data_IF_703960126346
#
_entry.id   IF_703960126346
#
_cell.length_a   1.000
_cell.length_b   1.000
_cell.length_c   1.000
_cell.angle_alpha   90.00
_cell.angle_beta   90.00
_cell.angle_gamma   90.00
#
_symmetry.space_group_name_H-M   'P 1'
#
loop_
_entity.id
_entity.type
_entity.pdbx_description
1 polymer ?
#
# COMPACT_ATOMS: atom_id res chain seq x y z
N UNK A 1 -5.27 21.18 -17.07
CA UNK A 1 -3.96 20.82 -18.15
C UNK A 1 -2.67 20.87 -17.48
N UNK A 2 -2.08 21.67 -16.61
CA UNK A 2 -0.43 21.19 -16.14
C UNK A 2 -0.54 20.14 -15.37
N UNK A 3 -1.85 20.25 -14.16
CA UNK A 3 -2.07 19.24 -13.15
C UNK A 3 -2.07 17.68 -13.94
N UNK A 4 -2.85 17.13 -15.03
CA UNK A 4 -3.13 16.38 -15.74
C UNK A 4 -1.95 15.62 -16.17
N UNK A 5 -1.30 16.71 -16.28
CA UNK A 5 0.28 15.90 -17.27
C UNK A 5 1.11 15.39 -16.13
N UNK A 6 1.01 16.31 -15.11
CA UNK A 6 1.59 15.92 -13.69
C UNK A 6 1.57 14.46 -13.40
N UNK A 7 -0.14 14.19 -13.30
CA UNK A 7 -0.56 13.19 -12.31
C UNK A 7 0.10 12.20 -13.48
N UNK A 8 0.14 12.34 -14.97
CA UNK A 8 0.02 11.29 -16.25
C UNK A 8 1.69 11.04 -15.62
N UNK A 9 3.04 11.46 -15.36
CA UNK A 9 4.23 11.33 -15.27
C UNK A 9 4.70 10.47 -14.06
N UNK A 10 3.83 10.58 -13.05
CA UNK A 10 3.63 10.55 -11.85
C UNK A 10 3.09 8.96 -11.83
N UNK A 11 2.05 8.84 -12.91
CA UNK A 11 1.59 7.46 -12.22
C UNK A 11 2.41 6.47 -13.32
N UNK A 12 3.26 7.15 -14.81
CA UNK A 12 3.98 6.44 -15.08
C UNK A 12 5.44 6.16 -14.24
N UNK A 13 5.80 6.69 -13.93
CA UNK A 13 7.04 6.57 -12.62
C UNK A 13 6.63 5.83 -11.43
N UNK A 14 5.52 5.69 -10.88
CA UNK A 14 5.09 5.05 -10.38
C UNK A 14 5.00 3.48 -10.81
N UNK A 15 4.28 2.96 -11.33
CA UNK A 15 4.27 1.35 -12.13
C UNK A 15 5.96 1.30 -12.44
N UNK A 16 6.80 2.26 -12.99
CA UNK A 16 8.09 1.75 -13.16
C UNK A 16 9.49 1.92 -12.06
N UNK A 17 8.68 2.53 -10.86
CA UNK A 17 9.09 1.87 -9.73
C UNK A 17 8.81 0.51 -8.61
N UNK A 18 7.35 0.56 -8.68
CA UNK A 18 6.73 -0.57 -8.01
C UNK A 18 6.10 -1.47 -8.85
N UNK A 19 6.44 -2.26 -10.12
CA UNK A 19 5.88 -2.80 -10.71
C UNK A 19 6.45 -3.97 -10.18
N UNK A 20 7.77 -4.18 -9.48
CA UNK A 20 8.13 -5.73 -9.17
C UNK A 20 7.45 -6.03 -7.99
N UNK A 21 6.37 -5.09 -6.96
CA UNK A 21 6.00 -5.66 -6.54
C UNK A 21 4.85 -5.95 -6.60
N UNK A 22 4.45 -5.87 -7.52
CA UNK A 22 2.47 -5.90 -8.21
C UNK A 22 1.77 -7.38 -7.59
N UNK A 23 2.92 -8.31 -8.53
CA UNK A 23 2.14 -9.60 -7.94
C UNK A 23 2.41 -10.05 -6.66
N UNK A 24 2.73 -9.45 -5.39
CA UNK A 24 2.95 -10.19 -4.34
C UNK A 24 1.17 -9.99 -3.86
N UNK A 25 0.78 -10.85 -3.06
CA UNK A 25 -0.20 -11.31 -2.39
C UNK A 25 0.21 -12.28 -1.27
N UNK A 26 -0.20 -11.32 -0.01
CA UNK A 26 0.31 -12.29 1.19
C UNK A 26 -1.30 -12.54 1.81
N UNK A 27 -1.69 -13.87 2.26
CA UNK A 27 -2.38 -14.53 2.41
C UNK A 27 -2.88 -14.84 3.86
N UNK A 28 -3.32 -14.86 4.53
CA UNK A 28 -3.63 -15.83 6.18
C UNK A 28 -4.55 -16.34 5.68
N UNK A 29 -5.08 -16.86 4.94
CA UNK A 29 -6.86 -17.23 4.49
C UNK A 29 -8.12 -16.82 4.24
N UNK A 30 -7.73 -15.91 5.26
CA UNK A 30 -8.74 -14.43 5.40
C UNK A 30 -8.52 -13.62 5.18
N UNK A 31 -7.53 -12.25 5.38
CA UNK A 31 -7.05 -11.39 4.79
C UNK A 31 -5.85 -11.39 4.14
N UNK A 32 -6.19 -10.85 3.08
CA UNK A 32 -4.95 -10.26 1.64
C UNK A 32 -4.58 -9.14 1.69
N UNK A 33 -3.68 -9.16 1.60
CA UNK A 33 -2.18 -7.49 1.39
C UNK A 33 -1.77 -7.69 0.44
N UNK A 34 -2.48 -6.64 -0.66
CA UNK A 34 -2.00 -6.93 -1.83
C UNK A 34 -1.12 -5.18 -1.96
N UNK A 35 -0.43 -4.86 -2.86
CA UNK A 35 0.19 -3.40 -3.30
C UNK A 35 -0.91 -3.04 -3.92
N UNK A 36 -1.03 -1.30 -3.94
CA UNK A 36 -1.98 -0.48 -4.73
C UNK A 36 -0.87 -0.27 -5.78
N UNK A 37 -1.43 -0.86 -7.19
CA UNK A 37 -0.90 -0.83 -8.50
C UNK A 37 -0.89 0.27 -9.31
N UNK A 38 -1.78 1.46 -9.01
CA UNK A 38 -1.86 2.54 -9.81
C UNK A 38 -2.41 3.61 -8.96
N UNK A 39 -1.92 5.06 -9.33
CA UNK A 39 -2.97 6.25 -8.49
C UNK A 39 -4.41 5.67 -8.71
N UNK A 40 -4.52 6.02 -9.54
CA UNK A 40 -6.55 5.37 -9.09
C UNK A 40 -6.66 4.78 -8.17
N UNK A 41 -5.94 3.23 -7.97
CA UNK A 41 -5.65 2.75 -6.96
C UNK A 41 -5.51 3.22 -5.78
N UNK A 42 -4.71 4.45 -5.46
CA UNK A 42 -4.08 5.08 -4.13
C UNK A 42 -5.59 6.35 -3.98
N UNK A 43 -5.83 6.64 -4.95
CA UNK A 43 -7.09 7.63 -4.69
C UNK A 43 -8.47 6.89 -4.35
N UNK A 44 -8.73 5.94 -4.58
CA UNK A 44 -10.53 5.03 -4.28
C UNK A 44 -9.38 4.36 -3.34
N UNK A 45 -8.29 3.96 -2.43
CA UNK A 45 -7.96 3.95 -1.58
C UNK A 45 -8.44 4.89 -0.27
N UNK A 46 -8.00 5.96 -0.56
CA UNK A 46 -8.00 7.43 0.15
C UNK A 46 -9.71 7.45 0.36
N UNK A 47 -10.37 7.49 -0.61
CA UNK A 47 -12.14 7.65 -0.84
C UNK A 47 -12.53 6.70 0.42
N UNK A 48 -12.04 5.35 -0.01
CA UNK A 48 -13.13 4.68 1.08
C UNK A 48 -12.52 4.36 2.46
N UNK A 49 -11.36 4.64 2.57
CA UNK A 49 -10.92 4.72 3.53
C UNK A 49 -10.77 5.97 4.75
N UNK A 50 -11.31 7.00 3.96
CA UNK A 50 -11.36 8.52 4.47
C UNK A 50 -9.80 8.84 5.29
N UNK A 51 -8.68 8.73 4.29
CA UNK A 51 -7.46 8.88 4.71
C UNK A 51 -6.93 9.79 3.58
N UNK A 52 -5.56 10.05 3.86
CA UNK A 52 -4.88 11.05 3.31
C UNK A 52 -3.83 10.11 2.09
N UNK A 53 -4.25 8.92 1.93
CA UNK A 53 -3.08 8.26 1.28
C UNK A 53 -2.61 8.52 -0.41
N UNK A 54 -4.02 9.28 -0.85
CA UNK A 54 -3.69 10.00 -2.38
C UNK A 54 -3.27 11.61 -2.03
N UNK A 55 -3.94 12.03 -1.40
CA UNK A 55 -3.97 13.44 -1.04
C UNK A 55 -2.70 13.98 -0.68
N UNK A 56 -1.81 13.44 0.08
CA UNK A 56 -0.34 13.21 0.56
C UNK A 56 0.61 12.50 -0.17
N UNK A 57 -0.21 12.27 -1.32
CA UNK A 57 0.94 12.14 -2.04
C UNK A 57 1.81 10.41 -1.89
N UNK A 58 1.40 9.61 -0.98
CA UNK A 58 2.40 8.57 -0.93
C UNK A 58 2.96 7.98 -1.72
N UNK A 59 2.29 8.17 -3.79
CA UNK A 59 3.06 7.58 -4.47
C UNK A 59 3.82 8.11 -4.90
N UNK A 60 4.24 9.10 -4.37
CA UNK A 60 5.80 9.89 -4.58
C UNK A 60 6.83 9.24 -3.41
N UNK A 61 6.61 8.62 -2.80
CA UNK A 61 7.21 8.23 -1.90
C UNK A 61 8.37 6.78 -2.07
N UNK A 62 9.49 6.63 -2.92
CA UNK A 62 10.44 6.22 -3.68
C UNK A 62 10.82 4.94 -2.43
N UNK A 63 10.54 5.26 -1.49
CA UNK A 63 11.28 4.61 -0.29
C UNK A 63 10.10 3.59 0.63
N UNK A 64 8.89 3.81 0.02
CA UNK A 64 7.81 3.37 0.45
C UNK A 64 6.99 2.30 -0.11
N UNK A 65 6.70 1.53 0.37
CA UNK A 65 5.51 0.48 -0.43
C UNK A 65 4.49 0.63 0.17
N UNK A 66 3.39 0.88 -0.61
CA UNK A 66 1.49 0.64 -0.01
C UNK A 66 1.21 0.07 -0.69
N UNK A 67 0.37 -0.90 0.66
CA UNK A 67 -0.64 -2.36 0.90
C UNK A 67 -1.48 -2.04 1.07
N UNK A 68 -2.42 -2.59 0.34
CA UNK A 68 -4.01 -2.77 1.17
C UNK A 68 -4.12 -3.64 1.47
N UNK A 69 -4.51 -4.33 2.68
CA UNK A 69 -5.16 -5.52 3.28
C UNK A 69 -6.76 -5.25 3.22
N UNK A 70 -7.31 -6.57 2.85
CA UNK A 70 -8.34 -6.64 2.72
C UNK A 70 -8.78 -7.90 2.92
N UNK A 71 -10.22 -7.93 3.20
CA UNK A 71 -10.94 -9.08 3.28
C UNK A 71 -12.04 -9.15 2.39
N UNK A 72 -12.19 -10.57 1.11
CA UNK A 72 -12.53 -10.11 0.21
C UNK A 72 -12.52 -9.09 -0.92
N UNK A 73 -14.05 -8.08 -0.87
CA UNK A 73 -13.39 -7.03 -1.67
C UNK A 73 -13.40 -5.69 -0.59
N UNK A 74 -14.02 -5.96 0.70
CA UNK A 74 -13.69 -4.82 1.69
C UNK A 74 -12.28 -4.62 2.49
N UNK A 75 -11.84 -3.00 2.24
CA UNK A 75 -10.81 -2.38 2.73
C UNK A 75 -11.00 -2.50 4.00
N UNK A 76 -9.75 -2.92 4.59
CA UNK A 76 -9.75 -3.16 6.33
C UNK A 76 -8.31 -1.90 6.61
N UNK A 77 -7.36 -1.85 6.29
CA UNK A 77 -6.01 -1.04 6.17
C UNK A 77 -5.22 -0.74 5.32
N UNK A 78 -5.03 0.12 5.26
CA UNK A 78 -3.49 0.47 4.35
C UNK A 78 -2.39 0.42 4.92
N UNK A 79 -1.28 -0.04 4.14
CA UNK A 79 -0.12 -0.46 5.46
C UNK A 79 1.00 -0.05 4.54
N UNK A 80 1.92 1.18 5.18
CA UNK A 80 3.56 1.33 4.81
C UNK A 80 4.21 1.04 5.42
N UNK A 81 5.37 0.37 3.87
CA UNK A 81 6.62 -0.25 4.46
C UNK A 81 7.84 0.77 4.07
N UNK A 82 8.49 0.63 4.85
CA UNK A 82 10.15 1.52 4.48
C UNK A 82 10.93 0.24 3.77
N UNK A 83 11.19 0.73 2.95
CA UNK A 83 12.13 -0.53 1.47
C UNK A 83 12.87 0.03 1.80
N UNK A 84 14.00 1.03 3.04
CA UNK A 84 15.62 0.75 3.35
C UNK A 84 15.58 -0.70 4.71
N UNK A 85 14.64 0.14 5.82
CA UNK A 85 14.76 -0.02 6.86
C UNK A 85 13.99 -1.81 7.01
N UNK A 86 12.83 -2.16 6.43
CA UNK A 86 12.04 -2.82 5.97
C UNK A 86 10.99 -3.52 7.13
N UNK A 87 10.92 -2.12 7.82
CA UNK A 87 10.09 -1.99 9.14
C UNK A 87 8.59 -1.48 8.65
N UNK A 88 7.22 -2.04 9.00
CA UNK A 88 6.24 -1.10 8.70
C UNK A 88 6.26 -0.22 9.46
N UNK A 89 5.97 1.35 8.91
CA UNK A 89 5.57 2.52 9.47
C UNK A 89 4.50 2.41 9.85
N UNK A 90 3.12 2.22 8.92
CA UNK A 90 2.26 2.84 9.92
C UNK A 90 1.48 1.67 9.05
N UNK A 91 -0.04 1.83 10.06
CA UNK A 91 -1.13 0.66 9.14
C UNK A 91 -2.58 1.05 10.06
N UNK A 92 -3.51 1.88 8.51
CA UNK A 92 -4.41 2.80 9.28
C UNK A 92 -5.28 2.07 8.70
N UNK A 93 -6.59 2.04 9.69
CA UNK A 93 -8.15 1.63 9.09
C UNK A 93 -8.85 2.85 8.92
N UNK A 94 -10.45 3.13 8.94
CA UNK A 94 -10.80 3.80 8.38
C UNK A 94 -10.99 5.10 9.32
N UNK A 95 -10.39 6.33 8.57
CA UNK A 95 -10.27 7.66 9.61
C UNK A 95 -8.95 7.24 10.56
N UNK A 96 -8.00 7.20 9.75
CA UNK A 96 -7.24 6.92 10.75
C UNK A 96 -6.99 5.76 11.70
N UNK A 97 -8.12 5.25 12.35
CA UNK A 97 -8.02 4.44 13.26
C UNK A 97 -7.23 3.02 12.98
N UNK A 98 -7.52 2.20 14.32
CA UNK A 98 -7.38 0.93 13.80
C UNK A 98 -8.28 -0.10 13.65
N UNK A 99 -8.25 -1.25 12.66
CA UNK A 99 -8.85 -2.53 12.67
C UNK A 99 -8.92 -3.23 14.17
N UNK A 100 -10.39 -4.71 13.86
CA UNK A 100 -9.95 -5.34 14.83
C UNK A 100 -8.76 -6.59 14.40
N UNK A 101 -8.34 -6.38 13.15
CA UNK A 101 -7.55 -6.98 12.41
C UNK A 101 -6.36 -6.33 12.47
N UNK A 102 -6.04 -5.41 13.03
CA UNK A 102 -4.45 -4.78 13.18
C UNK A 102 -3.51 -5.65 13.47
N UNK A 103 -3.45 -6.26 14.53
CA UNK A 103 -2.20 -6.99 14.88
C UNK A 103 -2.18 -8.06 13.87
N UNK A 104 -3.14 -8.66 13.42
CA UNK A 104 -3.40 -9.64 12.55
C UNK A 104 -2.78 -9.37 10.97
N UNK A 105 -2.75 -8.15 11.07
CA UNK A 105 -2.49 -7.60 9.31
C UNK A 105 -0.70 -7.58 9.65
N UNK A 106 -0.37 -6.91 10.71
CA UNK A 106 0.93 -6.24 11.50
C UNK A 106 1.39 -8.03 10.97
N UNK A 107 1.47 -8.50 11.49
CA UNK A 107 1.66 -10.22 11.77
C UNK A 107 2.21 -10.90 10.52
N UNK A 108 1.41 -10.57 9.50
CA UNK A 108 1.46 -11.38 8.45
C UNK A 108 2.04 -10.39 7.76
N UNK A 109 1.88 -9.15 7.34
CA UNK A 109 2.96 -8.62 6.80
C UNK A 109 4.78 -8.24 7.32
N UNK A 110 4.81 -8.95 8.42
CA UNK A 110 6.35 -9.28 9.35
C UNK A 110 6.09 -10.24 8.88
N UNK A 111 5.24 -11.44 8.67
CA UNK A 111 5.84 -12.77 8.46
C UNK A 111 6.85 -12.82 7.53
N UNK A 112 6.16 -11.70 5.91
CA UNK A 112 6.64 -12.35 4.76
C UNK A 112 7.55 -10.76 4.47
N UNK A 113 7.88 -10.20 5.40
CA UNK A 113 9.20 -9.12 5.05
C UNK A 113 10.26 -9.37 4.37
N UNK A 114 10.70 -10.54 4.26
CA UNK A 114 11.71 -11.85 3.49
C UNK A 114 11.46 -11.33 2.20
N UNK A 115 9.99 -11.62 1.73
CA UNK A 115 10.01 -11.34 0.65
C UNK A 115 9.55 -10.85 -0.06
N UNK A 116 9.00 -9.15 0.72
CA UNK A 116 9.07 -7.62 -0.09
C UNK A 116 10.87 -7.45 -0.11
N UNK A 117 11.91 -8.01 1.30
CA UNK A 117 13.33 -7.74 0.68
C UNK A 117 13.39 -8.20 -0.61
N UNK A 118 13.93 -9.69 -0.79
CA UNK A 118 13.99 -10.36 -1.90
C UNK A 118 13.48 -9.60 -2.94
N UNK A 119 12.31 -9.34 -3.73
CA UNK A 119 11.62 -8.56 -4.32
C UNK A 119 12.17 -7.07 -4.96
N UNK A 120 12.57 -6.84 -3.62
CA UNK A 120 13.36 -5.14 -3.64
C UNK A 120 14.88 -4.93 -4.37
N UNK A 121 15.28 -6.53 -4.23
CA UNK A 121 17.24 -6.99 -4.61
C UNK A 121 17.34 -6.66 -6.55
#
# INVERSE_FOLDING_TARGET
MQRLLELKKYAEDYIKEKSKFFDLKLSDGKIVVIPLKSLEEFKKEGEIMHHCVFSNEYFKKKDSLILSARIGSKRIETVEVNLKSFQIVQSRAVCNGTSEYHDRIIRLVEKNMSLIKKLTA
#
